data_IF_002910623495
#
_entry.id   IF_002910623495
#
_cell.length_a   1.000
_cell.length_b   1.000
_cell.length_c   1.000
_cell.angle_alpha   90.00
_cell.angle_beta   90.00
_cell.angle_gamma   90.00
#
_symmetry.space_group_name_H-M   'P 1'
#
loop_
_entity.id
_entity.type
_entity.pdbx_description
1 polymer ?
#
# COMPACT_ATOMS: atom_id res chain seq x y z
N UNK A 1 1.67 13.44 -17.29
CA UNK A 1 2.67 13.37 -16.77
C UNK A 1 3.35 12.92 -18.36
N UNK A 2 3.24 11.63 -17.85
CA UNK A 2 4.07 10.46 -19.03
C UNK A 2 4.36 11.65 -20.18
N UNK A 3 3.42 12.34 -21.18
CA UNK A 3 3.20 12.63 -22.56
C UNK A 3 4.67 14.16 -22.07
N UNK A 4 4.05 14.81 -21.21
CA UNK A 4 5.15 15.97 -20.67
C UNK A 4 6.49 15.93 -20.58
N UNK A 5 7.01 14.64 -20.14
CA UNK A 5 8.29 13.97 -19.32
C UNK A 5 9.06 12.50 -21.04
N UNK A 6 8.34 13.04 -22.01
CA UNK A 6 8.81 12.38 -22.88
C UNK A 6 8.47 10.66 -22.61
N UNK A 7 7.78 10.22 -22.24
CA UNK A 7 7.67 8.32 -21.79
C UNK A 7 6.88 7.80 -22.52
N UNK A 8 6.35 8.45 -23.60
CA UNK A 8 5.32 8.05 -24.21
C UNK A 8 4.15 7.25 -23.86
N UNK A 9 3.25 6.77 -24.45
CA UNK A 9 2.47 6.06 -23.87
C UNK A 9 2.05 4.87 -24.51
N UNK A 10 2.27 4.05 -23.54
CA UNK A 10 2.47 2.53 -23.34
C UNK A 10 1.14 1.80 -22.92
N UNK A 11 0.33 1.13 -23.58
CA UNK A 11 -0.93 0.19 -23.49
C UNK A 11 -0.72 0.02 -21.78
N UNK A 12 -1.30 -0.36 -20.95
CA UNK A 12 -1.41 -0.62 -19.43
C UNK A 12 -1.08 -2.52 -19.81
N UNK A 13 -1.46 -3.17 -20.54
CA UNK A 13 -1.15 -4.13 -20.89
C UNK A 13 0.51 -4.41 -20.97
N UNK A 14 1.22 -3.01 -21.67
CA UNK A 14 2.48 -3.57 -21.98
C UNK A 14 3.46 -2.79 -21.15
N UNK A 15 2.74 -1.80 -19.97
CA UNK A 15 3.28 -1.20 -18.45
C UNK A 15 3.41 -2.71 -17.17
N UNK A 16 2.53 -3.25 -17.46
CA UNK A 16 2.02 -4.73 -16.80
C UNK A 16 2.84 -5.98 -17.08
N UNK A 17 3.34 -6.01 -18.49
CA UNK A 17 4.15 -6.66 -18.61
C UNK A 17 5.69 -6.01 -18.20
N UNK A 18 5.48 -5.05 -18.82
CA UNK A 18 7.61 -4.58 -18.31
C UNK A 18 7.23 -4.65 -16.62
N UNK A 19 6.34 -4.53 -16.20
CA UNK A 19 6.45 -4.91 -14.48
C UNK A 19 7.10 -6.06 -14.03
N UNK A 20 6.31 -6.94 -14.63
CA UNK A 20 6.56 -8.48 -14.61
C UNK A 20 8.05 -8.49 -14.45
N UNK A 21 8.65 -8.42 -15.68
CA UNK A 21 10.14 -8.58 -16.65
C UNK A 21 11.22 -7.65 -15.35
N UNK A 22 10.77 -6.62 -14.80
CA UNK A 22 11.77 -5.68 -14.07
C UNK A 22 11.48 -6.49 -13.11
N UNK A 23 10.32 -6.85 -12.28
CA UNK A 23 10.37 -8.25 -11.15
C UNK A 23 10.96 -9.17 -11.27
N UNK A 24 11.19 -10.40 -12.27
CA UNK A 24 11.93 -10.92 -12.78
C UNK A 24 13.40 -10.71 -12.75
N UNK A 25 13.91 -9.90 -13.05
CA UNK A 25 15.09 -9.71 -13.63
C UNK A 25 15.58 -8.94 -12.15
N UNK A 26 15.37 -8.04 -11.39
CA UNK A 26 15.66 -8.02 -9.94
C UNK A 26 15.63 -8.61 -9.30
N UNK A 27 14.81 -10.00 -9.23
CA UNK A 27 14.99 -11.43 -8.28
C UNK A 27 16.46 -12.50 -9.32
N UNK A 28 16.52 -11.99 -10.44
CA UNK A 28 17.87 -12.71 -10.83
C UNK A 28 19.14 -11.97 -10.15
N UNK A 29 19.10 -10.61 -10.00
CA UNK A 29 20.10 -10.06 -9.91
C UNK A 29 20.48 -10.04 -8.49
N UNK A 30 19.56 -9.84 -7.54
CA UNK A 30 19.59 -10.23 -6.05
C UNK A 30 20.06 -11.27 -5.53
N UNK A 31 20.01 -12.56 -6.93
CA UNK A 31 20.73 -13.73 -6.39
C UNK A 31 22.70 -14.23 -6.56
N UNK A 32 22.68 -14.89 -6.19
CA UNK A 32 24.40 -15.34 -6.31
C UNK A 32 24.85 -15.34 -7.76
N UNK A 33 25.41 -14.85 -8.75
CA UNK A 33 25.65 -15.09 -10.72
C UNK A 33 25.04 -13.73 -11.11
N UNK A 34 25.09 -13.85 -12.42
CA UNK A 34 24.69 -13.11 -13.44
C UNK A 34 23.34 -13.08 -13.58
N UNK A 35 22.20 -11.51 -13.72
CA UNK A 35 20.98 -11.82 -14.64
C UNK A 35 21.33 -11.84 -16.01
N UNK A 36 20.54 -12.73 -16.78
CA UNK A 36 20.49 -12.81 -17.76
C UNK A 36 18.68 -12.78 -18.25
N UNK A 37 18.24 -12.29 -19.12
CA UNK A 37 16.66 -12.48 -19.22
C UNK A 37 16.69 -11.32 -20.48
N UNK A 38 15.95 -12.51 -21.64
CA UNK A 38 15.35 -11.56 -22.84
C UNK A 38 13.63 -11.86 -22.74
N UNK A 39 13.42 -10.57 -22.44
CA UNK A 39 11.89 -10.32 -22.26
C UNK A 39 11.46 -9.55 -23.73
N UNK A 40 9.83 -9.26 -23.81
CA UNK A 40 9.67 -8.04 -24.39
C UNK A 40 9.52 -6.71 -24.62
N UNK A 41 10.19 -6.18 -23.07
CA UNK A 41 10.27 -4.84 -22.74
C UNK A 41 11.59 -4.81 -22.55
N UNK A 42 12.67 -5.58 -22.09
CA UNK A 42 13.57 -5.51 -21.56
C UNK A 42 14.77 -7.05 -21.65
N UNK A 43 16.06 -6.58 -21.92
CA UNK A 43 16.89 -7.52 -22.13
C UNK A 43 18.45 -7.21 -21.25
N UNK A 44 19.07 -8.27 -20.71
CA UNK A 44 20.03 -8.08 -20.35
C UNK A 44 21.18 -9.24 -20.29
N UNK A 45 21.82 -9.01 -20.11
CA UNK A 45 23.32 -10.08 -20.48
C UNK A 45 24.13 -9.53 -19.39
N UNK A 46 24.27 -10.66 -18.50
CA UNK A 46 25.65 -10.56 -17.54
C UNK A 46 25.61 -9.54 -16.55
N UNK A 47 24.23 -9.17 -16.27
CA UNK A 47 23.99 -7.93 -15.42
C UNK A 47 24.25 -8.24 -13.87
N UNK A 48 24.78 -7.56 -13.04
CA UNK A 48 25.09 -7.70 -11.55
C UNK A 48 24.60 -6.61 -11.06
N UNK A 49 23.96 -6.95 -9.24
CA UNK A 49 23.66 -6.14 -8.38
C UNK A 49 25.03 -6.29 -7.35
N UNK A 50 26.30 -5.13 -7.11
CA UNK A 50 26.86 -4.52 -6.08
C UNK A 50 26.85 -3.62 -5.42
N UNK A 51 26.48 -3.65 -4.29
CA UNK A 51 26.34 -4.51 -2.52
C UNK A 51 25.32 -4.88 -3.13
N UNK A 52 25.19 -6.31 -2.78
CA UNK A 52 24.06 -7.36 -2.70
C UNK A 52 22.99 -7.04 -1.52
N UNK A 53 21.85 -7.25 -1.75
CA UNK A 53 21.25 -7.18 -0.64
C UNK A 53 21.52 -7.94 0.85
N UNK A 54 21.15 -7.10 1.85
CA UNK A 54 21.59 -7.73 3.38
C UNK A 54 20.68 -8.63 3.36
N UNK A 55 19.67 -8.71 3.27
CA UNK A 55 18.31 -9.87 3.29
C UNK A 55 18.37 -11.28 2.83
N UNK A 56 19.90 -11.53 1.77
CA UNK A 56 20.38 -12.61 1.85
C UNK A 56 18.88 -13.72 1.51
N UNK A 57 19.50 -14.93 1.65
CA UNK A 57 18.78 -16.60 1.85
C UNK A 57 17.18 -16.74 2.82
N UNK A 58 17.45 -15.66 3.80
CA UNK A 58 16.36 -15.81 4.72
C UNK A 58 15.97 -14.32 5.36
N UNK A 59 15.29 -13.32 4.73
CA UNK A 59 14.74 -12.28 5.31
C UNK A 59 13.15 -12.61 5.88
N UNK A 60 13.04 -12.60 7.33
CA UNK A 60 12.33 -12.85 7.95
C UNK A 60 11.01 -12.03 7.33
N UNK A 61 10.22 -13.00 7.20
CA UNK A 61 8.86 -12.78 6.25
C UNK A 61 8.62 -12.83 4.69
N UNK A 62 9.57 -12.95 4.57
CA UNK A 62 9.60 -13.18 2.56
C UNK A 62 10.09 -14.75 2.60
N UNK A 63 9.27 -14.85 1.56
CA UNK A 63 9.54 -16.54 1.08
C UNK A 63 10.30 -17.06 0.47
N UNK A 64 10.84 -15.72 0.35
CA UNK A 64 11.86 -15.47 -1.57
C UNK A 64 13.39 -15.06 -0.98
N UNK A 65 13.97 -14.90 -1.49
CA UNK A 65 15.36 -14.79 -1.60
C UNK A 65 15.23 -12.86 -1.90
N UNK A 66 16.05 -12.14 -0.82
CA UNK A 66 16.50 -10.74 -1.31
C UNK A 66 15.57 -9.78 -1.05
N UNK A 67 15.26 -8.60 -1.32
CA UNK A 67 14.26 -7.89 -1.21
C UNK A 67 13.22 -8.24 -0.98
N UNK A 68 12.07 -7.73 -0.16
CA UNK A 68 11.14 -7.72 -0.39
C UNK A 68 9.87 -7.20 -1.41
N UNK A 69 9.35 -7.30 -2.02
CA UNK A 69 8.39 -6.84 -3.21
C UNK A 69 7.33 -6.40 -2.99
N UNK A 70 6.73 -5.07 -3.14
CA UNK A 70 5.57 -4.12 -2.88
C UNK A 70 5.01 -3.98 -4.30
N UNK A 71 3.63 -4.98 -4.62
CA UNK A 71 3.29 -4.80 -5.64
C UNK A 71 2.10 -4.15 -5.62
N UNK A 72 1.84 -3.06 -5.56
CA UNK A 72 0.37 -2.43 -5.72
C UNK A 72 -0.29 -2.30 -6.88
N UNK A 73 -1.61 -2.12 -6.45
CA UNK A 73 -2.60 -2.23 -7.10
C UNK A 73 -3.98 -2.56 -7.36
N UNK A 74 -4.93 -2.63 -7.71
CA UNK A 74 -6.39 -3.48 -7.54
C UNK A 74 -6.60 -4.20 -8.91
N UNK A 75 -6.01 -4.09 -10.11
CA UNK A 75 -6.33 -4.66 -11.55
C UNK A 75 -6.34 -6.15 -11.37
N UNK A 76 -7.77 -6.47 -11.27
CA UNK A 76 -8.37 -7.88 -11.30
C UNK A 76 -7.25 -9.32 -12.01
N UNK A 77 -7.41 -8.96 -13.18
CA UNK A 77 -6.89 -9.82 -14.28
C UNK A 77 -5.30 -10.25 -14.43
N UNK A 78 -4.57 -8.80 -14.54
CA UNK A 78 -3.30 -8.72 -14.37
C UNK A 78 -2.42 -8.63 -13.11
N UNK A 79 -2.65 -7.39 -12.47
CA UNK A 79 -2.42 -6.44 -11.45
C UNK A 79 -1.73 -7.72 -10.17
N UNK A 80 -2.94 -8.37 -9.61
CA UNK A 80 -3.04 -9.55 -8.67
C UNK A 80 -3.05 -10.78 -9.31
N UNK A 81 -3.14 -10.64 -10.31
CA UNK A 81 -1.80 -12.05 -10.78
C UNK A 81 -0.48 -12.08 -10.75
N UNK A 82 0.37 -11.08 -11.18
CA UNK A 82 1.50 -10.72 -10.71
C UNK A 82 1.59 -10.64 -8.99
N UNK A 83 0.90 -9.81 -8.73
CA UNK A 83 1.00 -9.82 -7.51
C UNK A 83 1.21 -11.44 -6.42
N UNK A 84 0.39 -12.17 -6.94
CA UNK A 84 0.24 -13.47 -6.67
C UNK A 84 1.61 -14.34 -6.63
N UNK A 85 2.14 -14.23 -8.13
CA UNK A 85 3.23 -14.90 -8.43
C UNK A 85 4.41 -14.12 -7.70
N UNK A 86 4.45 -12.98 -7.28
CA UNK A 86 5.62 -12.17 -7.17
C UNK A 86 6.02 -11.83 -5.80
N UNK A 87 4.74 -10.86 -5.32
CA UNK A 87 4.86 -10.14 -4.51
C UNK A 87 5.35 -10.24 -2.89
N UNK A 88 5.53 -9.75 -1.75
CA UNK A 88 5.75 -9.95 -0.40
C UNK A 88 4.77 -9.43 0.30
N UNK A 89 4.43 -8.37 -0.40
CA UNK A 89 3.23 -7.26 -0.05
C UNK A 89 2.31 -7.01 -1.49
N UNK A 90 1.26 -6.35 -0.91
CA UNK A 90 0.48 -5.85 -2.26
C UNK A 90 -0.63 -4.85 -0.93
N UNK A 91 -0.86 -3.97 -2.11
CA UNK A 91 -2.04 -2.83 -1.47
C UNK A 91 -2.36 -2.76 -3.09
N UNK A 92 -3.71 -2.49 -2.44
CA UNK A 92 -5.48 -2.04 -3.33
C UNK A 92 -6.27 -1.42 -2.37
N UNK A 93 -7.71 -1.46 -2.67
CA UNK A 93 -8.24 -0.46 -2.12
C UNK A 93 -8.37 -0.76 -0.64
N UNK A 94 -8.39 0.23 0.43
CA UNK A 94 -8.63 0.56 1.55
C UNK A 94 -10.02 0.45 2.27
N UNK A 95 -11.54 0.34 1.52
CA UNK A 95 -12.82 0.70 1.41
C UNK A 95 -13.20 -1.23 1.74
N UNK A 96 -13.65 -1.11 3.24
CA UNK A 96 -13.96 -2.81 3.75
C UNK A 96 -14.21 -3.97 2.46
N UNK A 97 -15.30 -3.58 2.54
CA UNK A 97 -16.36 -4.39 0.87
C UNK A 97 -14.71 -4.72 -0.16
N UNK A 98 -14.27 -3.61 -0.93
CA UNK A 98 -13.46 -3.77 -1.75
C UNK A 98 -12.22 -4.42 -1.44
N UNK A 99 -11.75 -4.40 -0.18
CA UNK A 99 -10.74 -4.93 0.30
C UNK A 99 -11.09 -6.56 0.27
N UNK A 100 -12.50 -6.67 0.70
CA UNK A 100 -12.81 -8.32 1.29
C UNK A 100 -12.27 -9.30 -0.78
N UNK A 101 -13.26 -7.96 -1.35
CA UNK A 101 -13.42 -8.42 -2.73
C UNK A 101 -12.21 -8.69 -3.62
N UNK A 102 -11.36 -7.69 -3.82
CA UNK A 102 -9.88 -8.28 -4.08
C UNK A 102 -9.24 -9.17 -3.36
N UNK A 103 -9.12 -8.93 -2.54
CA UNK A 103 -8.63 -10.58 -1.17
C UNK A 103 -8.83 -11.91 -1.78
N UNK A 104 -10.20 -11.62 -2.07
CA UNK A 104 -10.60 -12.90 -2.67
C UNK A 104 -10.38 -13.40 -4.15
N UNK A 105 -10.12 -11.88 -4.91
CA UNK A 105 -9.32 -12.71 -6.00
C UNK A 105 -8.16 -12.98 -6.43
N UNK A 106 -7.44 -12.56 -5.31
CA UNK A 106 -5.81 -13.02 -5.06
C UNK A 106 -5.44 -13.73 -4.49
N UNK A 107 -6.48 -14.57 -3.95
CA UNK A 107 -6.62 -15.74 -3.10
C UNK A 107 -6.21 -17.00 -4.37
N UNK A 108 -7.57 -16.61 -5.66
CA UNK A 108 -7.93 -17.44 -6.27
C UNK A 108 -6.63 -17.22 -7.07
N UNK A 109 -5.85 -16.40 -7.49
CA UNK A 109 -4.77 -16.03 -8.16
C UNK A 109 -3.84 -16.94 -7.27
N UNK A 110 -3.61 -17.23 -5.88
CA UNK A 110 -2.77 -17.55 -5.57
C UNK A 110 -3.22 -19.18 -5.91
N UNK A 111 -4.12 -19.61 -5.63
CA UNK A 111 -4.25 -20.95 -5.61
C UNK A 111 -3.58 -21.38 -7.01
N UNK A 112 -4.24 -20.42 -8.29
CA UNK A 112 -3.67 -21.25 -9.79
C UNK A 112 -2.09 -20.87 -9.99
N UNK A 113 -1.34 -20.12 -9.12
CA UNK A 113 0.43 -20.31 -8.96
C UNK A 113 0.85 -21.42 -8.35
N UNK A 114 -0.10 -22.23 -7.13
CA UNK A 114 0.41 -22.67 -6.40
C UNK A 114 1.34 -21.82 -5.34
N UNK A 115 0.87 -20.86 -5.06
CA UNK A 115 1.10 -19.60 -3.68
C UNK A 115 0.67 -20.09 -2.41
N UNK A 116 0.97 -20.05 -1.16
CA UNK A 116 -0.14 -19.84 0.56
C UNK A 116 -0.53 -18.16 0.09
N UNK A 117 -1.94 -17.93 0.58
CA UNK A 117 -1.98 -16.57 0.10
C UNK A 117 -1.83 -16.07 1.29
N UNK A 118 -1.58 -16.77 2.91
CA UNK A 118 -0.96 -16.07 3.61
C UNK A 118 0.15 -15.41 3.49
N UNK A 119 1.34 -16.01 2.98
CA UNK A 119 2.54 -15.34 2.74
C UNK A 119 2.42 -14.17 2.04
N UNK A 120 1.48 -13.37 1.56
CA UNK A 120 1.22 -12.08 0.97
C UNK A 120 0.49 -11.48 1.73
N UNK A 121 1.28 -10.41 2.65
CA UNK A 121 0.90 -9.35 3.86
C UNK A 121 0.39 -8.39 2.84
N UNK A 122 -0.93 -8.12 2.80
CA UNK A 122 -2.16 -7.18 1.89
C UNK A 122 -2.15 -5.99 3.17
N UNK A 123 -2.53 -4.74 2.64
CA UNK A 123 -1.66 -3.48 2.32
C UNK A 123 -3.35 -2.50 1.99
N UNK A 124 -3.55 -1.30 3.05
CA UNK A 124 -4.37 -0.26 2.48
C UNK A 124 -3.41 1.05 2.47
N UNK A 125 -3.78 2.30 1.59
CA UNK A 125 -3.72 3.38 2.35
C UNK A 125 -4.84 4.02 2.36
N UNK A 126 -4.73 4.86 3.40
CA UNK A 126 -5.98 5.80 4.37
C UNK A 126 -5.23 7.12 4.25
N UNK A 127 -6.58 8.21 3.62
CA UNK A 127 -6.41 9.88 4.17
C UNK A 127 -7.14 9.47 5.33
N UNK A 128 -6.03 10.27 6.59
CA UNK A 128 -6.95 10.31 8.15
C UNK A 128 -7.34 11.44 8.60
N UNK A 129 -8.68 12.09 8.55
CA UNK A 129 -8.71 12.57 9.26
C UNK A 129 -9.33 12.40 10.98
N UNK A 130 -8.62 12.65 11.96
CA UNK A 130 -8.93 12.76 13.25
C UNK A 130 -9.14 13.44 13.93
N UNK A 131 -10.32 13.78 14.84
CA UNK A 131 -10.72 14.67 15.58
C UNK A 131 -11.13 14.34 17.14
N UNK A 132 -10.71 15.01 17.84
CA UNK A 132 -11.32 14.20 19.84
C UNK A 132 -12.40 14.47 19.96
N UNK A 133 -13.26 15.19 19.04
CA UNK A 133 -14.73 14.56 18.77
C UNK A 133 -14.93 15.15 17.34
N UNK A 134 -16.37 14.66 17.45
CA UNK A 134 -17.14 15.24 15.74
C UNK A 134 -17.08 16.96 15.29
N UNK A 135 -17.13 17.42 16.00
CA UNK A 135 -17.04 19.04 16.08
C UNK A 135 -15.29 19.29 15.24
N UNK A 136 -14.30 18.74 15.77
CA UNK A 136 -13.02 18.87 15.62
C UNK A 136 -12.88 17.92 14.04
N UNK A 137 -13.11 17.17 14.01
CA UNK A 137 -13.45 16.05 12.33
C UNK A 137 -13.84 17.04 11.70
N UNK A 138 -14.69 18.02 12.06
CA UNK A 138 -15.66 18.86 10.92
C UNK A 138 -14.75 20.26 10.33
N UNK A 139 -14.24 20.75 11.81
CA UNK A 139 -13.12 21.73 11.46
C UNK A 139 -12.00 21.41 10.97
N UNK A 140 -11.50 20.00 10.54
CA UNK A 140 -10.27 19.50 9.43
C UNK A 140 -11.10 19.68 8.55
N UNK A 141 -11.92 18.77 8.21
CA UNK A 141 -12.89 19.32 6.84
C UNK A 141 -12.88 20.45 6.40
N UNK A 142 -13.76 21.05 7.29
CA UNK A 142 -13.21 22.72 6.57
C UNK A 142 -12.16 23.27 7.07
N UNK A 143 -11.40 22.94 7.65
CA UNK A 143 -9.44 23.16 7.09
C UNK A 143 -8.76 22.91 5.49
N UNK A 144 -9.26 21.48 5.31
CA UNK A 144 -8.98 20.81 4.00
C UNK A 144 -9.89 21.56 2.86
N UNK A 145 -10.90 21.80 2.81
CA UNK A 145 -11.43 22.68 2.11
C UNK A 145 -11.24 24.44 1.42
N UNK A 146 -10.53 24.91 2.47
CA UNK A 146 -10.27 26.36 2.33
C UNK A 146 -8.52 26.40 2.13
N UNK A 147 -7.86 24.64 2.55
CA UNK A 147 -6.74 24.99 1.90
C UNK A 147 -6.57 24.61 0.50
N UNK A 148 -7.26 23.86 -0.15
CA UNK A 148 -7.55 23.32 -1.44
C UNK A 148 -8.11 24.84 -2.09
N UNK A 149 -9.11 25.56 -1.81
CA UNK A 149 -9.69 26.91 -2.38
C UNK A 149 -8.35 27.83 -2.11
N UNK A 150 -7.88 27.75 -1.66
CA UNK A 150 -6.59 28.59 -1.35
C UNK A 150 -5.69 28.51 -2.26
N UNK A 151 -5.58 27.24 -2.94
CA UNK A 151 -4.44 26.79 -3.44
C UNK A 151 -4.65 27.05 -5.06
N UNK A 152 -6.39 27.45 -5.12
CA UNK A 152 -6.51 27.75 -6.39
C UNK A 152 -7.40 26.77 -7.59
N UNK A 153 -7.78 25.75 -6.52
CA UNK A 153 -8.37 24.53 -7.07
C UNK A 153 -9.89 24.52 -7.69
N UNK A 154 -10.65 24.71 -8.52
CA UNK A 154 -11.52 24.73 -9.36
C UNK A 154 -12.99 24.08 -7.83
N UNK A 155 -13.72 24.55 -7.65
CA UNK A 155 -14.92 24.53 -6.87
C UNK A 155 -14.96 23.04 -6.97
N UNK A 156 -15.63 22.58 -7.77
CA UNK A 156 -16.24 21.06 -8.17
C UNK A 156 -15.08 20.10 -7.91
N UNK A 157 -13.63 20.21 -8.52
CA UNK A 157 -12.62 19.64 -7.74
C UNK A 157 -12.66 19.49 -5.77
N UNK A 158 -12.45 20.81 -5.13
CA UNK A 158 -12.58 21.04 -4.14
C UNK A 158 -13.68 19.79 -2.90
N UNK A 159 -14.93 20.04 -3.96
CA UNK A 159 -15.65 19.40 -3.43
C UNK A 159 -15.45 18.01 -3.37
N UNK A 160 -15.43 17.89 -4.50
CA UNK A 160 -15.16 16.30 -4.73
C UNK A 160 -14.05 15.49 -3.79
N UNK A 161 -12.92 16.57 -3.39
CA UNK A 161 -11.54 16.11 -3.00
C UNK A 161 -12.56 15.83 -1.13
N UNK A 162 -12.95 16.81 -1.00
CA UNK A 162 -13.36 16.95 0.55
C UNK A 162 -14.39 15.70 0.26
N UNK A 163 -14.95 15.40 0.15
CA UNK A 163 -16.18 14.71 0.12
C UNK A 163 -15.40 13.26 -0.02
N UNK A 164 -14.30 12.95 -1.30
CA UNK A 164 -13.41 11.76 -0.63
C UNK A 164 -13.06 11.78 0.27
N UNK A 165 -12.39 12.85 0.96
CA UNK A 165 -12.01 12.24 2.51
C UNK A 165 -12.51 12.20 3.79
N UNK A 166 -14.25 12.61 3.49
CA UNK A 166 -14.94 12.36 4.52
C UNK A 166 -16.10 11.13 4.43
N UNK A 167 -15.84 10.62 3.13
CA UNK A 167 -16.38 9.14 2.77
C UNK A 167 -15.36 8.24 2.94
N UNK A 168 -14.35 8.43 3.44
CA UNK A 168 -12.96 7.93 3.82
C UNK A 168 -13.21 6.70 5.20
N UNK A 169 -12.30 5.71 5.16
CA UNK A 169 -12.81 4.84 6.45
C UNK A 169 -11.85 5.28 7.71
N UNK A 170 -11.36 5.94 7.62
CA UNK A 170 -10.49 6.37 8.44
C UNK A 170 -10.24 7.73 9.10
N UNK A 171 -11.80 8.29 9.04
CA UNK A 171 -12.17 9.68 9.13
C UNK A 171 -13.60 9.44 10.90
N UNK A 172 -12.79 10.52 11.59
CA UNK A 172 -13.62 10.34 12.96
C UNK A 172 -12.83 10.56 14.34
N UNK A 173 -13.45 10.50 15.14
CA UNK A 173 -12.75 9.93 16.73
C UNK A 173 -11.82 8.88 16.60
N UNK A 174 -10.59 9.11 17.93
CA UNK A 174 -9.87 7.67 17.92
C UNK A 174 -10.58 6.21 17.83
N UNK A 175 -11.74 6.33 18.65
CA UNK A 175 -12.80 5.34 18.90
C UNK A 175 -13.07 4.81 17.43
N UNK A 176 -13.85 5.69 16.76
CA UNK A 176 -14.26 5.39 15.29
C UNK A 176 -13.29 4.68 14.63
N UNK A 177 -12.25 5.86 14.19
CA UNK A 177 -11.04 4.82 13.99
C UNK A 177 -10.52 3.41 14.34
N UNK A 178 -10.67 3.36 15.24
CA UNK A 178 -9.89 1.97 15.99
C UNK A 178 -10.97 1.30 15.42
N UNK A 179 -12.15 1.23 15.83
CA UNK A 179 -13.50 0.53 15.24
C UNK A 179 -12.91 -0.04 13.88
N UNK A 180 -13.28 0.84 12.81
CA UNK A 180 -12.66 0.59 11.14
C UNK A 180 -11.54 -0.09 11.04
N UNK A 181 -10.09 0.06 11.46
CA UNK A 181 -9.20 -0.72 11.64
C UNK A 181 -9.46 -2.43 12.21
N UNK A 182 -9.92 -2.13 13.12
CA UNK A 182 -10.31 -3.35 13.40
C UNK A 182 -11.20 -4.59 12.38
N UNK A 183 -12.32 -4.08 12.26
CA UNK A 183 -12.70 -4.70 10.63
C UNK A 183 -12.10 -4.41 9.88
N UNK A 184 -11.09 -3.71 9.39
CA UNK A 184 -10.30 -4.02 8.25
C UNK A 184 -9.46 -5.11 8.95
N UNK A 185 -8.82 -4.99 10.28
CA UNK A 185 -8.00 -6.23 10.29
C UNK A 185 -8.67 -7.63 10.28
N UNK A 186 -9.87 -7.76 11.05
CA UNK A 186 -10.74 -9.22 10.65
C UNK A 186 -10.65 -9.56 9.36
N UNK A 187 -10.60 -8.70 8.05
CA UNK A 187 -10.89 -9.08 6.82
C UNK A 187 -9.20 -9.46 6.34
N UNK A 188 -8.53 -9.14 7.00
CA UNK A 188 -6.90 -9.75 7.13
C UNK A 188 -5.81 -8.24 6.12
N UNK A 189 -6.34 -7.33 6.27
CA UNK A 189 -5.47 -6.09 6.38
C UNK A 189 -4.42 -6.38 7.60
N UNK A 190 -2.81 -6.34 7.18
CA UNK A 190 -2.13 -6.66 8.09
C UNK A 190 -1.12 -5.18 7.97
N UNK A 191 -1.48 -4.26 7.09
CA UNK A 191 -0.56 -2.95 6.58
C UNK A 191 -0.91 -2.02 6.47
N UNK A 192 -1.57 -0.67 7.48
CA UNK A 192 -2.08 0.18 6.75
C UNK A 192 -1.01 1.37 7.09
N UNK A 193 -1.51 2.57 5.46
CA UNK A 193 -0.31 3.27 5.30
C UNK A 193 -1.05 4.15 5.65
N UNK A 194 -0.97 5.06 6.49
CA UNK A 194 -1.84 6.30 6.44
C UNK A 194 -1.01 7.64 6.03
N UNK A 195 -1.65 8.62 5.64
CA UNK A 195 -1.69 10.02 5.10
C UNK A 195 -2.58 10.96 5.90
N UNK A 196 -1.83 12.29 6.53
CA UNK A 196 -2.56 13.48 7.02
C UNK A 196 -2.61 14.46 6.11
N UNK A 197 -3.12 15.14 5.58
CA UNK A 197 -3.19 16.27 4.86
C UNK A 197 -2.40 17.39 5.43
N UNK A 198 -3.08 17.96 7.12
CA UNK A 198 -2.47 18.69 7.77
C UNK A 198 -1.06 18.94 7.82
N UNK A 199 -0.70 17.50 8.05
CA UNK A 199 0.90 17.31 8.52
C UNK A 199 2.22 18.16 8.34
N UNK A 200 1.84 18.94 7.03
CA UNK A 200 2.36 19.58 6.70
C UNK A 200 2.66 20.88 7.76
N UNK A 201 1.57 21.61 7.90
CA UNK A 201 1.45 22.38 8.83
C UNK A 201 0.89 22.37 10.06
N UNK A 202 0.27 21.12 10.57
CA UNK A 202 0.07 21.33 11.76
C UNK A 202 -0.28 19.44 12.44
N UNK A 203 1.04 19.17 13.15
CA UNK A 203 0.89 17.34 13.97
C UNK A 203 -0.15 17.20 14.44
N UNK A 204 -0.86 17.89 14.22
CA UNK A 204 -1.85 17.33 16.12
C UNK A 204 -2.52 16.25 15.96
N UNK A 205 -3.07 15.93 14.22
CA UNK A 205 -3.83 14.94 13.62
C UNK A 205 -3.29 13.52 14.09
N UNK A 206 -1.58 13.84 13.52
CA UNK A 206 -0.20 12.63 13.82
C UNK A 206 -0.27 12.30 15.09
N UNK A 207 -0.23 13.26 15.75
CA UNK A 207 0.13 13.23 17.85
C UNK A 207 -1.26 12.43 18.43
N UNK A 208 -2.24 12.76 17.50
CA UNK A 208 -3.96 12.02 18.58
C UNK A 208 -3.79 10.83 18.12
N UNK A 209 -3.69 10.51 16.41
CA UNK A 209 -3.30 9.19 16.04
C UNK A 209 -2.60 8.32 16.91
N UNK A 210 -1.17 8.94 16.79
CA UNK A 210 -0.31 8.14 17.41
C UNK A 210 -0.34 7.87 19.11
N UNK A 211 -1.04 8.78 19.89
CA UNK A 211 -1.38 8.94 21.12
C UNK A 211 -2.61 7.74 21.66
N UNK A 212 -3.66 8.10 20.31
CA UNK A 212 -4.77 7.06 21.43
C UNK A 212 -5.07 5.91 20.09
N UNK A 213 -5.02 5.95 18.78
CA UNK A 213 -4.98 4.60 18.15
C UNK A 213 -3.66 3.74 18.02
N UNK A 214 -2.37 4.00 17.81
CA UNK A 214 -1.92 3.11 17.67
C UNK A 214 -1.50 2.29 18.90
N UNK A 215 -1.62 2.40 20.43
CA UNK A 215 -1.52 1.90 21.86
C UNK A 215 -2.18 0.44 21.82
N UNK A 216 -3.77 1.12 20.87
CA UNK A 216 -5.07 0.16 20.85
C UNK A 216 -4.74 -1.11 20.20
N UNK A 217 -3.70 -1.17 19.08
CA UNK A 217 -3.47 -2.23 18.72
C UNK A 217 -1.71 -2.83 18.95
N UNK A 218 -1.12 -2.28 19.84
CA UNK A 218 0.02 -2.97 20.81
C UNK A 218 -0.21 -3.72 21.84
N UNK A 219 -1.06 -3.27 22.77
CA UNK A 219 -1.33 -4.18 23.69
C UNK A 219 -2.36 -5.62 23.26
N UNK A 220 -2.11 -5.52 22.14
CA UNK A 220 -3.24 -7.10 21.72
C UNK A 220 -1.88 -7.96 21.34
N UNK A 221 -1.24 -7.28 21.70
CA UNK A 221 0.59 -8.56 21.14
C UNK A 221 0.91 -9.38 22.42
N UNK A 222 0.18 -9.12 23.66
CA UNK A 222 0.78 -10.26 24.18
C UNK A 222 -0.16 -11.40 24.40
N UNK A 223 -1.06 -11.99 22.83
CA UNK A 223 -1.94 -13.37 23.57
C UNK A 223 -1.86 -13.51 22.08
N UNK A 224 -0.94 -13.67 20.85
CA UNK A 224 -0.71 -14.26 19.56
C UNK A 224 -0.72 -13.45 18.77
N UNK A 225 0.61 -13.12 18.04
CA UNK A 225 0.01 -12.46 17.03
C UNK A 225 1.31 -11.48 16.38
N UNK A 226 2.41 -11.71 15.74
CA UNK A 226 3.91 -11.47 15.60
C UNK A 226 3.18 -10.01 14.50
N UNK A 227 3.69 -8.74 15.40
CA UNK A 227 3.86 -7.48 14.37
C UNK A 227 5.10 -7.51 14.49
N UNK A 228 5.64 -6.79 13.40
CA UNK A 228 7.09 -6.35 13.07
C UNK A 228 6.67 -5.01 12.78
N UNK A 229 7.04 -4.53 13.60
CA UNK A 229 7.25 -2.48 13.26
C UNK A 229 8.79 -2.52 12.86
N UNK A 230 9.14 -2.25 11.59
CA UNK A 230 10.68 -1.88 11.16
C UNK A 230 10.79 -0.64 11.74
N UNK A 231 11.51 -0.56 13.00
CA UNK A 231 12.14 0.88 13.15
C UNK A 231 13.43 0.85 12.39
N UNK A 232 13.16 1.87 11.91
CA UNK A 232 14.58 2.38 10.99
C UNK A 232 15.08 3.75 10.45
#
# INVERSE_FOLDING_TARGET
EWRAYGYGSPSAGARLQALREGVEIMQQMWTPGYGNYAGEHFTVDGAMCFPRPLQGDSAPGSPRNGIPVWIAGGGEKKTLRIAAEYADYTNFSGMPEEFSAKSEILRAHCADVGREFEDIVRSANFNVVIGRDDAEVQERLAWIRDHYTSAGLPEDVVESTVKSFADGPLVGTPEQIIEALVDLRSRGMAYAITYFVEQAYDLSGVELFEQAVIPAFMEREQHGGMWHFLHG
#
